data_IF_629634031699
#
_entry.id   IF_629634031699
#
_cell.length_a   1.000
_cell.length_b   1.000
_cell.length_c   1.000
_cell.angle_alpha   90.00
_cell.angle_beta   90.00
_cell.angle_gamma   90.00
#
_symmetry.space_group_name_H-M   'P 1'
#
loop_
_entity.id
_entity.type
_entity.pdbx_description
1 polymer ?
#
# COMPACT_ATOMS: atom_id res chain seq x y z
N UNK A 1 -18.95 2.40 -30.39
CA UNK A 1 -19.75 2.23 -28.60
C UNK A 1 -18.15 2.55 -28.03
N UNK A 2 -18.26 3.46 -26.90
CA UNK A 2 -16.93 3.81 -25.79
C UNK A 2 -16.65 2.03 -25.54
N UNK A 3 -15.00 1.97 -25.79
CA UNK A 3 -14.59 0.75 -25.04
C UNK A 3 -14.15 1.09 -23.96
N UNK A 4 -14.68 -0.15 -22.79
CA UNK A 4 -14.61 -0.15 -21.42
C UNK A 4 -13.03 -1.04 -21.59
N UNK A 5 -12.20 -0.62 -20.76
CA UNK A 5 -10.89 -1.61 -20.51
C UNK A 5 -11.71 -2.29 -18.78
N UNK A 6 -11.24 -3.58 -18.78
CA UNK A 6 -11.44 -4.21 -17.41
C UNK A 6 -9.89 -4.73 -16.76
N UNK A 7 -10.18 -4.16 -15.58
CA UNK A 7 -9.04 -3.89 -14.70
C UNK A 7 -8.01 -5.42 -14.37
N UNK A 8 -9.03 -6.84 -14.97
CA UNK A 8 -8.08 -8.28 -15.34
C UNK A 8 -7.26 -8.44 -15.31
N UNK A 9 -7.18 -8.42 -17.00
CA UNK A 9 -6.23 -8.89 -18.01
C UNK A 9 -5.20 -7.53 -18.21
N UNK A 10 -4.51 -6.32 -18.22
CA UNK A 10 -4.47 -5.14 -18.77
C UNK A 10 -3.28 -4.92 -18.42
N UNK A 11 -2.25 -5.29 -18.26
CA UNK A 11 -0.80 -4.45 -17.83
C UNK A 11 -0.03 -5.23 -19.63
N UNK A 12 -0.23 -6.31 -20.28
CA UNK A 12 0.24 -6.14 -21.71
C UNK A 12 -0.56 -5.77 -22.96
N UNK A 13 -1.97 -5.61 -22.09
CA UNK A 13 -3.27 -5.12 -23.45
C UNK A 13 -2.86 -3.82 -23.21
N UNK A 14 -2.62 -2.85 -22.19
CA UNK A 14 -2.60 -1.54 -22.15
C UNK A 14 -1.25 -0.99 -22.70
N UNK A 15 -0.34 -1.78 -23.11
CA UNK A 15 0.98 -1.00 -24.10
C UNK A 15 0.73 -1.76 -25.29
N UNK A 16 0.00 -2.31 -25.47
CA UNK A 16 -0.67 -2.61 -27.04
C UNK A 16 -1.50 -1.77 -27.97
N UNK A 17 -2.72 -1.15 -26.88
CA UNK A 17 -3.66 -0.62 -26.98
C UNK A 17 -3.59 0.83 -27.26
N UNK A 18 -2.52 1.02 -26.23
CA UNK A 18 -1.99 3.03 -26.21
C UNK A 18 -1.42 2.56 -27.00
N UNK A 19 -0.67 2.08 -27.78
CA UNK A 19 -0.20 2.23 -29.04
C UNK A 19 -1.04 2.26 -30.47
N UNK A 20 -2.08 1.76 -30.24
CA UNK A 20 -3.03 1.50 -31.13
C UNK A 20 -3.88 2.79 -30.91
N UNK A 21 -3.83 3.45 -30.31
CA UNK A 21 -5.31 4.23 -29.87
C UNK A 21 -4.74 5.92 -30.10
N UNK A 22 -3.65 6.07 -29.87
CA UNK A 22 -2.52 6.94 -29.91
C UNK A 22 -3.03 8.35 -30.69
N UNK A 23 -2.68 7.41 -32.20
CA UNK A 23 -3.39 8.23 -33.44
C UNK A 23 -4.52 8.47 -33.81
N UNK A 24 -5.77 7.55 -33.10
CA UNK A 24 -6.99 8.05 -33.27
C UNK A 24 -7.41 8.90 -31.84
N UNK A 25 -6.64 8.68 -30.80
CA UNK A 25 -6.79 9.94 -30.16
C UNK A 25 -6.27 11.97 -30.27
N UNK A 26 -5.28 11.97 -30.94
CA UNK A 26 -4.49 13.03 -31.98
C UNK A 26 -6.00 13.56 -32.73
N UNK A 27 -6.84 12.99 -33.28
CA UNK A 27 -7.35 12.99 -34.51
C UNK A 27 -9.09 13.82 -33.82
N UNK A 28 -9.50 12.52 -32.77
CA UNK A 28 -10.47 12.77 -32.03
C UNK A 28 -10.82 13.00 -30.11
N UNK A 29 -9.74 13.42 -30.05
CA UNK A 29 -9.54 13.27 -28.47
C UNK A 29 -10.42 13.57 -27.70
N UNK A 30 -12.22 14.16 -28.22
CA UNK A 30 -13.51 14.27 -27.26
C UNK A 30 -14.09 12.74 -27.16
N UNK A 31 -13.31 11.86 -28.20
CA UNK A 31 -14.03 10.40 -28.26
C UNK A 31 -13.81 9.56 -27.23
N UNK A 32 -12.63 9.88 -26.55
CA UNK A 32 -11.85 9.47 -25.36
C UNK A 32 -12.23 10.24 -23.31
N UNK A 33 -12.34 9.05 -22.72
CA UNK A 33 -12.40 9.22 -21.66
C UNK A 33 -11.99 8.71 -20.70
N UNK A 34 -11.05 9.37 -19.30
CA UNK A 34 -11.05 8.38 -18.52
C UNK A 34 -11.81 8.38 -17.23
N UNK A 35 -12.21 6.89 -16.55
CA UNK A 35 -13.92 6.50 -15.99
C UNK A 35 -12.73 6.14 -14.81
N UNK A 36 -12.46 6.30 -13.89
CA UNK A 36 -12.56 5.93 -12.40
C UNK A 36 -12.81 4.75 -11.53
N UNK A 37 -12.43 3.38 -11.50
CA UNK A 37 -13.22 2.33 -10.91
C UNK A 37 -14.26 2.71 -9.33
N UNK A 38 -14.91 2.29 -9.49
CA UNK A 38 -15.19 2.26 -8.46
C UNK A 38 -15.86 0.85 -7.14
N UNK A 39 -16.06 1.10 -6.04
CA UNK A 39 -15.98 0.15 -5.38
C UNK A 39 -17.78 -0.30 -4.33
N UNK A 40 -17.93 -0.97 -4.06
CA UNK A 40 -19.12 -1.71 -3.51
C UNK A 40 -19.31 -1.24 -2.15
N UNK A 41 -19.80 -0.20 -1.29
CA UNK A 41 -20.08 -0.12 0.24
C UNK A 41 -20.64 -1.84 1.11
N UNK A 42 -21.58 -1.97 -0.19
CA UNK A 42 -22.55 -2.98 0.23
C UNK A 42 -21.11 -4.30 0.43
N UNK A 43 -20.38 -4.60 -0.35
CA UNK A 43 -19.61 -5.40 0.16
C UNK A 43 -18.05 -4.92 1.98
N UNK A 44 -17.99 -3.72 1.23
CA UNK A 44 -16.91 -3.46 1.94
C UNK A 44 -16.66 -2.75 3.26
N UNK A 45 -18.15 -2.31 3.60
CA UNK A 45 -18.66 -1.99 4.82
C UNK A 45 -19.67 -2.96 5.29
N UNK A 46 -20.68 -3.06 4.75
CA UNK A 46 -22.21 -3.78 5.55
C UNK A 46 -21.39 -5.04 5.58
N UNK A 47 -20.79 -6.00 4.60
CA UNK A 47 -20.46 -7.51 4.98
C UNK A 47 -18.92 -7.57 5.56
N UNK A 48 -18.25 -7.13 5.04
CA UNK A 48 -16.51 -7.22 5.85
C UNK A 48 -16.47 -6.07 6.88
N UNK A 49 -17.39 -5.30 7.05
CA UNK A 49 -17.03 -4.37 8.72
C UNK A 49 -18.17 -4.08 9.18
N UNK A 50 -19.32 -5.10 9.59
CA UNK A 50 -20.43 -4.84 10.59
C UNK A 50 -20.24 -3.43 11.42
N UNK A 51 -19.06 -3.78 12.49
CA UNK A 51 -18.91 -2.84 13.43
C UNK A 51 -19.22 -1.69 12.97
N UNK A 52 -18.48 -1.07 12.03
CA UNK A 52 -18.48 0.29 11.45
C UNK A 52 -19.94 0.90 10.25
N UNK A 53 -20.57 -0.34 10.48
CA UNK A 53 -21.62 -0.41 9.65
C UNK A 53 -22.32 -0.09 10.68
N UNK A 54 -22.93 -0.37 11.53
CA UNK A 54 -23.55 -0.19 12.81
C UNK A 54 -23.21 1.04 13.24
N UNK A 55 -21.90 1.51 13.65
CA UNK A 55 -21.27 2.97 14.10
C UNK A 55 -22.12 4.26 12.75
N UNK A 56 -21.83 3.69 12.04
CA UNK A 56 -22.62 4.68 10.63
C UNK A 56 -24.15 4.77 10.89
N UNK A 57 -24.82 3.75 10.92
CA UNK A 57 -26.24 3.61 11.29
C UNK A 57 -26.95 4.72 12.57
N UNK A 58 -25.88 4.45 13.45
CA UNK A 58 -26.50 5.40 14.75
C UNK A 58 -26.16 6.82 14.81
N UNK A 59 -25.18 7.08 14.40
CA UNK A 59 -23.99 8.68 14.17
C UNK A 59 -24.90 9.29 12.52
N UNK A 60 -25.47 8.99 11.60
CA UNK A 60 -25.62 9.48 10.31
C UNK A 60 -26.77 8.96 9.76
N UNK A 61 -27.86 7.77 10.20
CA UNK A 61 -28.84 6.98 10.18
C UNK A 61 -28.31 6.07 9.03
N UNK A 62 -29.64 5.44 8.31
CA UNK A 62 -29.34 4.17 7.56
C UNK A 62 -29.19 4.79 5.85
N UNK A 63 -29.60 6.14 5.79
CA UNK A 63 -29.84 6.47 4.13
C UNK A 63 -28.77 6.02 3.28
N UNK A 64 -27.32 6.33 3.87
CA UNK A 64 -26.11 5.92 3.24
C UNK A 64 -26.50 4.64 2.86
N UNK A 65 -27.18 3.32 3.51
CA UNK A 65 -26.82 2.50 2.81
C UNK A 65 -27.56 2.01 1.29
N UNK A 66 -28.50 3.02 0.56
CA UNK A 66 -28.88 3.12 -0.25
C UNK A 66 -28.29 3.91 -1.34
N UNK A 67 -27.80 5.45 -0.55
CA UNK A 67 -27.09 6.45 -1.41
C UNK A 67 -25.60 6.30 -1.71
N UNK A 68 -24.90 5.37 -0.59
CA UNK A 68 -23.12 5.67 -0.59
C UNK A 68 -23.10 6.64 -0.08
N UNK A 69 -23.60 7.81 0.28
CA UNK A 69 -23.40 8.92 1.01
C UNK A 69 -22.94 8.84 2.28
N UNK A 70 -21.48 9.32 2.68
CA UNK A 70 -20.95 9.39 4.32
C UNK A 70 -20.62 10.49 5.01
N UNK A 71 -21.14 11.62 3.75
CA UNK A 71 -20.64 13.18 3.75
C UNK A 71 -20.96 13.94 4.96
N UNK A 72 -22.25 13.21 5.99
CA UNK A 72 -22.55 13.94 7.26
C UNK A 72 -22.06 13.10 8.31
N UNK A 73 -21.07 12.21 7.92
CA UNK A 73 -20.32 11.59 9.04
C UNK A 73 -19.05 13.04 9.40
N UNK A 74 -18.55 13.54 8.30
CA UNK A 74 -17.63 14.64 8.51
C UNK A 74 -17.79 15.76 10.01
N UNK A 75 -19.52 16.04 9.81
CA UNK A 75 -19.57 16.75 10.75
C UNK A 75 -19.20 16.38 12.80
N UNK A 76 -19.12 15.16 12.56
CA UNK A 76 -18.33 13.88 14.22
C UNK A 76 -17.05 14.31 14.09
N UNK A 77 -16.19 14.70 13.30
CA UNK A 77 -14.55 14.89 13.21
C UNK A 77 -13.83 14.60 14.26
N UNK A 78 -15.16 15.80 15.15
CA UNK A 78 -13.85 16.64 16.61
C UNK A 78 -14.82 16.37 17.62
N UNK A 79 -16.06 14.87 17.56
CA UNK A 79 -16.92 14.48 18.68
C UNK A 79 -16.12 13.13 19.08
N UNK A 80 -15.45 13.57 20.64
CA UNK A 80 -15.32 12.45 21.33
C UNK A 80 -15.40 10.93 21.06
N UNK A 81 -16.84 11.24 21.13
CA UNK A 81 -17.97 9.77 21.62
C UNK A 81 -18.00 8.88 20.48
N UNK A 82 -18.19 10.05 19.37
CA UNK A 82 -17.79 9.21 18.07
C UNK A 82 -16.63 8.62 17.20
N UNK A 83 -15.29 9.55 18.23
CA UNK A 83 -14.06 9.15 18.18
C UNK A 83 -13.78 7.65 18.08
N UNK A 84 -13.86 7.76 20.14
CA UNK A 84 -14.17 6.79 20.69
C UNK A 84 -14.62 5.12 20.09
N UNK A 85 -15.92 5.79 19.47
CA UNK A 85 -16.29 4.05 19.10
C UNK A 85 -15.88 3.89 17.81
N UNK A 86 -15.09 4.83 16.89
CA UNK A 86 -15.04 4.74 15.73
C UNK A 86 -13.55 3.38 16.07
N UNK A 87 -12.44 3.95 17.26
CA UNK A 87 -11.67 3.64 17.60
C UNK A 87 -11.68 2.35 18.06
N UNK A 88 -12.78 1.90 18.35
CA UNK A 88 -13.54 0.48 18.97
C UNK A 88 -13.67 -0.43 17.79
N UNK A 89 -14.36 0.62 16.81
CA UNK A 89 -14.13 -0.60 15.59
C UNK A 89 -13.34 -1.18 14.69
N UNK A 90 -12.34 -0.28 15.02
CA UNK A 90 -11.14 -0.76 14.71
C UNK A 90 -10.08 -1.98 14.83
N UNK A 91 -10.21 -1.65 16.74
CA UNK A 91 -9.70 -2.84 17.69
C UNK A 91 -10.85 -4.34 17.23
N UNK A 92 -11.75 -4.32 17.23
CA UNK A 92 -12.62 -5.61 16.69
C UNK A 92 -12.34 -6.15 15.52
N UNK A 93 -12.20 -4.90 14.31
CA UNK A 93 -11.73 -5.53 13.16
C UNK A 93 -10.29 -5.92 13.08
N UNK A 94 -9.04 -5.55 13.86
CA UNK A 94 -7.74 -6.04 14.21
C UNK A 94 -8.48 -7.55 14.84
N UNK A 95 -9.04 -7.81 15.25
CA UNK A 95 -9.32 -8.70 16.18
C UNK A 95 -9.85 -10.01 15.68
N UNK A 96 -11.15 -9.56 14.73
CA UNK A 96 -11.01 -10.47 13.62
C UNK A 96 -9.67 -10.84 12.39
N UNK A 97 -9.54 -10.01 12.21
CA UNK A 97 -7.96 -10.14 11.05
C UNK A 97 -6.85 -11.14 12.19
N UNK A 98 -6.68 -10.94 13.24
CA UNK A 98 -5.49 -11.67 14.02
C UNK A 98 -6.01 -13.42 14.17
N UNK A 99 -7.49 -13.19 14.74
CA UNK A 99 -8.12 -14.65 14.58
C UNK A 99 -7.86 -15.45 13.34
N UNK A 100 -8.27 -14.39 12.08
CA UNK A 100 -8.21 -15.22 10.83
C UNK A 100 -6.63 -15.69 10.29
N UNK A 101 -5.64 -15.11 10.83
CA UNK A 101 -4.38 -14.84 10.69
C UNK A 101 -3.67 -16.07 10.77
N UNK A 102 -4.35 -16.42 12.68
CA UNK A 102 -3.23 -17.41 13.44
C UNK A 102 -4.25 -19.08 13.03
N UNK A 103 -5.69 -18.93 12.34
CA UNK A 103 -6.07 -20.06 11.53
C UNK A 103 -5.95 -20.35 10.48
N UNK A 104 -6.22 -19.65 9.46
CA UNK A 104 -5.54 -19.62 8.28
C UNK A 104 -3.90 -19.14 7.64
N UNK A 105 -3.48 -19.40 8.41
CA UNK A 105 -2.30 -18.44 7.96
C UNK A 105 -0.99 -19.32 8.90
N UNK A 106 -0.80 -19.92 9.94
CA UNK A 106 -0.52 -20.03 11.72
C UNK A 106 0.54 -18.66 12.19
N UNK A 107 -0.14 -17.41 11.53
CA UNK A 107 0.47 -16.35 11.77
C UNK A 107 0.36 -15.51 12.93
N UNK A 108 0.90 -15.39 14.15
CA UNK A 108 0.14 -14.73 15.60
C UNK A 108 1.09 -13.32 15.25
N UNK A 109 -0.08 -12.20 15.13
CA UNK A 109 -0.13 -10.76 14.85
C UNK A 109 0.03 -10.01 16.62
N UNK A 110 1.02 -9.23 17.14
CA UNK A 110 0.80 -8.35 18.36
C UNK A 110 -0.42 -7.46 18.39
N UNK A 111 -1.40 -7.58 19.10
CA UNK A 111 -2.44 -6.74 19.80
C UNK A 111 -2.87 -5.60 19.68
N UNK A 112 -1.21 -4.74 19.90
CA UNK A 112 -1.22 -3.14 19.90
C UNK A 112 -0.57 -2.90 18.58
N UNK A 113 -0.34 -4.17 17.03
CA UNK A 113 0.59 -3.79 16.87
C UNK A 113 0.12 -2.56 15.65
N UNK A 114 1.21 -1.74 14.87
CA UNK A 114 0.18 -1.24 13.90
C UNK A 114 0.50 -1.88 12.59
N UNK A 115 -0.77 -1.77 11.62
CA UNK A 115 -0.86 -2.82 10.30
C UNK A 115 -0.82 -2.13 9.38
N UNK A 116 -0.11 -2.73 8.53
CA UNK A 116 0.51 -2.25 7.53
C UNK A 116 0.34 -2.47 6.61
N UNK A 117 -0.37 -2.09 5.41
CA UNK A 117 -0.85 -3.10 4.45
C UNK A 117 -0.66 -2.98 2.91
N UNK A 118 0.10 -3.37 2.17
CA UNK A 118 0.28 -3.59 0.71
C UNK A 118 -0.37 -4.99 -0.23
N UNK A 119 -1.74 -5.08 0.43
CA UNK A 119 -2.31 -5.85 -0.65
C UNK A 119 -2.73 -5.91 -2.03
N UNK A 120 -2.25 -6.30 -3.26
CA UNK A 120 -2.42 -6.14 -4.65
C UNK A 120 -1.54 -7.12 -5.38
N UNK A 121 -1.56 -7.26 -6.43
CA UNK A 121 -0.87 -7.97 -7.54
C UNK A 121 0.71 -7.66 -7.45
N UNK A 122 1.70 -8.65 -7.16
CA UNK A 122 2.79 -8.11 -7.55
C UNK A 122 3.84 -7.82 -9.01
N UNK A 123 4.32 -6.97 -8.51
CA UNK A 123 4.72 -6.05 -10.36
C UNK A 123 5.28 -4.90 -9.41
N UNK A 124 6.77 -4.74 -10.41
CA UNK A 124 7.44 -3.99 -10.34
C UNK A 124 7.23 -2.43 -10.29
N UNK A 125 6.01 -2.01 -11.00
CA UNK A 125 5.82 -0.87 -11.12
C UNK A 125 4.61 -0.57 -9.55
N UNK A 126 4.06 -1.35 -9.11
CA UNK A 126 3.56 -1.56 -7.55
C UNK A 126 4.92 -0.97 -6.36
N UNK A 127 5.97 -1.60 -6.66
CA UNK A 127 7.03 -1.22 -5.65
C UNK A 127 7.31 -2.37 -4.35
N UNK A 128 6.83 -3.07 -4.83
CA UNK A 128 6.76 -4.08 -3.34
C UNK A 128 8.21 -3.91 -2.91
N UNK A 129 8.89 -3.81 -3.82
CA UNK A 129 10.29 -3.85 -3.39
C UNK A 129 10.83 -2.39 -2.86
N UNK A 130 10.04 -1.20 -2.77
CA UNK A 130 10.69 -0.34 -2.26
C UNK A 130 10.13 -0.48 -0.90
N UNK A 131 8.89 -0.64 -0.74
CA UNK A 131 8.14 -1.78 0.57
C UNK A 131 9.68 -2.45 1.61
N UNK A 132 10.09 -3.06 1.05
CA UNK A 132 11.09 -4.06 1.17
C UNK A 132 12.51 -3.69 1.99
N UNK A 133 12.95 -2.44 0.86
CA UNK A 133 13.98 -1.31 1.09
C UNK A 133 13.33 -1.09 2.42
N UNK A 134 12.58 -0.40 2.51
CA UNK A 134 12.20 0.28 3.72
C UNK A 134 12.28 -0.50 4.98
N UNK A 135 11.58 -2.04 4.93
CA UNK A 135 12.00 -3.15 5.94
C UNK A 135 13.12 -3.40 6.28
N UNK A 136 14.15 -3.11 5.06
CA UNK A 136 15.60 -3.47 5.71
C UNK A 136 15.81 -2.27 6.53
N UNK A 137 15.57 -1.14 6.13
CA UNK A 137 16.29 0.36 6.75
C UNK A 137 15.64 0.03 8.67
N UNK A 138 14.68 -0.08 8.73
CA UNK A 138 13.61 -0.31 10.09
C UNK A 138 13.92 -2.10 10.62
N UNK A 139 14.62 -2.99 9.81
CA UNK A 139 15.19 -4.09 10.66
C UNK A 139 17.00 -3.21 11.49
N UNK A 140 17.59 -2.76 10.41
CA UNK A 140 18.85 -2.14 10.61
C UNK A 140 18.61 -0.62 12.02
N UNK A 141 17.45 -0.32 11.89
CA UNK A 141 17.37 1.37 12.47
C UNK A 141 17.52 0.06 14.29
N UNK A 142 16.38 -0.73 14.23
CA UNK A 142 15.92 -1.70 15.70
C UNK A 142 17.41 -2.05 15.74
N UNK A 143 17.81 -2.85 15.17
CA UNK A 143 19.51 -3.29 15.64
C UNK A 143 20.30 -2.29 16.21
N UNK A 144 20.18 -0.83 16.10
CA UNK A 144 21.35 0.08 16.01
C UNK A 144 20.67 1.02 17.05
N UNK A 145 19.57 0.48 17.79
CA UNK A 145 18.64 0.70 19.09
C UNK A 145 17.19 2.07 19.06
N UNK A 146 17.31 1.73 17.52
CA UNK A 146 15.91 2.89 17.59
C UNK A 146 14.84 2.10 17.50
N UNK A 147 14.59 1.23 18.91
CA UNK A 147 12.86 0.87 18.57
C UNK A 147 11.49 1.50 18.56
N UNK A 148 10.46 0.97 17.54
CA UNK A 148 9.78 1.89 17.90
C UNK A 148 8.65 1.90 18.94
N UNK A 149 7.56 2.23 19.07
CA UNK A 149 6.87 2.42 20.88
C UNK A 149 5.72 1.38 20.33
N UNK A 150 5.10 1.07 19.36
CA UNK A 150 4.25 0.41 18.67
C UNK A 150 5.13 -0.68 17.79
N UNK A 151 4.59 -1.98 17.82
CA UNK A 151 5.27 -3.24 16.70
C UNK A 151 4.68 -2.66 15.08
N UNK A 152 5.33 -2.87 14.76
CA UNK A 152 4.62 -2.29 13.09
C UNK A 152 4.58 -4.06 12.23
N UNK A 153 3.20 -4.59 12.16
CA UNK A 153 3.23 -5.53 11.47
C UNK A 153 3.14 -5.17 10.11
N UNK A 154 4.06 -5.55 8.76
CA UNK A 154 3.80 -4.54 7.08
C UNK A 154 3.21 -6.27 6.74
N UNK A 155 1.95 -6.35 6.40
CA UNK A 155 1.18 -7.39 5.91
C UNK A 155 1.81 -7.08 4.36
N UNK A 156 2.01 -8.49 3.60
CA UNK A 156 1.64 -8.22 2.09
C UNK A 156 0.72 -9.05 1.70
N UNK A 157 0.46 -8.93 0.20
CA UNK A 157 -0.59 -10.59 -0.34
C UNK A 157 -1.11 -9.82 -1.42
N UNK A 158 -0.66 -11.14 -2.35
CA UNK A 158 -0.70 -10.98 -3.77
C UNK A 158 -0.04 -12.15 -4.77
N UNK A 159 -0.41 -12.19 -6.29
CA UNK A 159 -0.17 -12.55 -6.79
C UNK A 159 1.01 -12.23 -7.88
N UNK A 160 1.97 -12.97 -8.05
CA UNK A 160 2.83 -12.63 -9.52
C UNK A 160 2.46 -13.84 -10.97
N UNK A 161 2.63 -12.73 -11.73
CA UNK A 161 2.36 -14.14 -12.96
C UNK A 161 3.70 -15.23 -13.08
N UNK A 162 3.06 -16.09 -13.51
CA UNK A 162 3.80 -17.17 -13.66
C UNK A 162 4.91 -17.01 -14.19
N UNK A 163 5.19 -15.99 -15.21
CA UNK A 163 6.35 -16.23 -16.13
C UNK A 163 7.08 -15.13 -15.43
N UNK A 164 6.43 -14.00 -15.11
CA UNK A 164 7.34 -12.92 -14.65
C UNK A 164 8.39 -13.11 -13.41
N UNK A 165 9.63 -12.93 -13.72
CA UNK A 165 10.02 -13.77 -12.70
C UNK A 165 11.09 -12.64 -11.53
N UNK A 166 11.36 -11.70 -11.87
CA UNK A 166 11.30 -10.22 -10.96
C UNK A 166 10.19 -9.99 -10.35
N UNK A 167 8.87 -10.11 -10.61
CA UNK A 167 8.22 -10.25 -9.41
C UNK A 167 8.19 -11.48 -8.02
N UNK A 168 8.46 -12.56 -8.82
CA UNK A 168 8.60 -13.67 -8.01
C UNK A 168 9.81 -13.77 -7.17
N UNK A 169 10.69 -13.07 -7.60
CA UNK A 169 11.90 -12.38 -7.22
C UNK A 169 11.70 -11.43 -5.60
N UNK A 170 11.36 -10.69 -6.01
CA UNK A 170 9.93 -9.77 -4.96
C UNK A 170 9.67 -10.22 -4.04
N UNK A 171 8.77 -11.48 -4.53
CA UNK A 171 7.88 -12.25 -3.19
C UNK A 171 9.26 -13.34 -2.48
N UNK A 172 10.13 -13.43 -3.13
CA UNK A 172 11.26 -14.42 -2.48
C UNK A 172 11.94 -13.42 -1.34
N UNK A 173 12.14 -12.12 -1.93
CA UNK A 173 12.62 -11.54 -0.96
C UNK A 173 12.02 -10.81 0.63
N UNK A 174 10.19 -10.81 0.13
CA UNK A 174 9.87 -10.58 1.48
C UNK A 174 9.49 -11.75 2.21
N UNK A 175 9.24 -13.14 1.54
CA UNK A 175 9.39 -14.14 1.98
C UNK A 175 10.81 -14.22 3.46
N UNK A 176 11.80 -13.93 2.03
CA UNK A 176 13.22 -14.17 3.17
C UNK A 176 13.43 -12.99 4.70
N UNK A 177 12.78 -12.01 4.01
CA UNK A 177 12.89 -10.68 5.22
C UNK A 177 11.66 -11.31 5.98
N UNK A 178 10.54 -11.92 6.11
CA UNK A 178 9.84 -12.37 6.89
C UNK A 178 10.48 -13.69 7.71
N UNK A 179 11.54 -14.46 7.00
CA UNK A 179 11.77 -15.42 7.68
C UNK A 179 13.02 -14.63 8.99
N UNK A 180 13.93 -13.89 8.54
CA UNK A 180 15.19 -13.10 8.89
C UNK A 180 14.82 -12.11 10.32
N UNK A 181 13.47 -11.96 10.14
CA UNK A 181 13.30 -10.98 11.27
C UNK A 181 12.95 -11.66 12.07
N UNK A 182 11.61 -12.76 12.17
CA UNK A 182 11.23 -13.54 12.82
C UNK A 182 11.93 -14.65 13.53
N UNK A 183 13.29 -14.65 12.75
CA UNK A 183 14.36 -15.37 14.01
C UNK A 183 15.77 -14.26 14.57
N UNK A 184 14.81 -12.99 14.39
CA UNK A 184 16.14 -11.96 15.39
C UNK A 184 15.62 -11.52 16.49
N UNK A 185 15.73 -12.56 17.91
CA UNK A 185 14.88 -11.70 19.01
C UNK A 185 15.20 -10.62 19.48
N UNK A 186 16.05 -9.81 18.82
CA UNK A 186 15.98 -8.21 18.77
C UNK A 186 15.30 -7.20 18.31
N UNK A 187 15.00 -7.81 16.87
CA UNK A 187 13.79 -7.12 15.98
C UNK A 187 12.59 -7.50 16.08
N UNK A 188 12.22 -8.93 16.36
CA UNK A 188 11.12 -9.68 15.83
C UNK A 188 9.89 -8.70 16.89
N UNK A 189 9.90 -8.73 18.45
CA UNK A 189 9.00 -7.90 19.03
C UNK A 189 8.71 -6.42 18.39
N UNK A 190 9.29 -5.97 17.49
CA UNK A 190 9.42 -4.45 17.17
C UNK A 190 8.81 -4.55 15.41
N UNK A 191 8.83 -5.39 14.95
CA UNK A 191 8.29 -5.57 12.97
C UNK A 191 8.45 -7.15 13.15
N UNK A 192 7.37 -7.12 12.35
CA UNK A 192 6.70 -7.93 11.44
C UNK A 192 6.79 -8.10 10.47
N UNK A 193 6.83 -9.28 9.42
CA UNK A 193 6.72 -8.94 8.21
C UNK A 193 5.64 -10.70 7.47
N UNK A 194 4.52 -10.18 7.34
CA UNK A 194 3.93 -11.64 6.87
C UNK A 194 3.34 -11.44 5.43
N UNK A 195 3.16 -12.27 4.52
CA UNK A 195 2.97 -12.63 3.18
C UNK A 195 2.29 -13.48 3.24
N UNK A 196 0.27 -12.81 2.62
CA UNK A 196 -0.51 -13.78 2.93
C UNK A 196 -0.47 -15.11 1.47
N UNK A 197 -0.73 -15.93 1.99
CA UNK A 197 -1.20 -17.20 1.34
C UNK A 197 -1.88 -17.12 0.47
N UNK A 198 -1.88 -17.67 -0.88
CA UNK A 198 -3.33 -17.26 -1.59
C UNK A 198 -3.97 -16.26 -1.29
N UNK A 199 -3.41 -14.76 -1.32
CA UNK A 199 -4.39 -13.79 -1.07
C UNK A 199 -5.75 -13.91 -2.14
N UNK A 200 -6.45 -13.72 -1.53
CA UNK A 200 -8.07 -13.09 -2.87
C UNK A 200 -9.09 -12.36 -1.73
N UNK A 201 -10.41 -12.56 -1.99
CA UNK A 201 -11.52 -11.44 -1.51
C UNK A 201 -12.00 -12.01 -0.33
N UNK A 202 -12.23 -12.86 0.13
CA UNK A 202 -11.58 -12.97 2.03
C UNK A 202 -11.03 -12.74 2.49
N UNK A 203 -9.85 -13.44 2.33
CA UNK A 203 -8.80 -12.64 2.98
C UNK A 203 -8.49 -11.14 3.19
N UNK A 204 -8.82 -10.35 1.81
CA UNK A 204 -9.29 -9.02 1.87
C UNK A 204 -10.22 -8.43 2.62
N UNK A 205 -11.48 -9.40 2.75
CA UNK A 205 -12.58 -8.70 3.61
C UNK A 205 -12.34 -9.55 5.13
N UNK A 206 -10.93 -9.82 5.62
CA UNK A 206 -10.72 -9.78 7.01
C UNK A 206 -9.30 -8.67 7.45
N UNK A 207 -8.68 -8.15 6.15
CA UNK A 207 -7.32 -7.67 6.01
C UNK A 207 -7.92 -6.30 6.56
N UNK A 208 -8.51 -5.56 5.09
CA UNK A 208 -8.79 -4.24 5.11
C UNK A 208 -9.74 -3.52 5.74
N UNK A 209 -10.52 -3.89 6.79
CA UNK A 209 -11.00 -2.93 7.96
C UNK A 209 -10.28 -3.27 8.91
N UNK A 210 -8.82 -3.84 8.84
CA UNK A 210 -8.28 -4.07 10.39
C UNK A 210 -6.45 -2.81 9.54
N UNK A 211 -6.65 -2.64 8.58
CA UNK A 211 -5.52 -1.46 8.22
C UNK A 211 -5.80 -0.43 9.25
N UNK A 212 -4.58 0.27 9.41
CA UNK A 212 -4.31 1.55 9.51
C UNK A 212 -3.38 2.05 9.12
N UNK A 213 -2.36 1.62 8.21
CA UNK A 213 -1.78 2.26 6.80
C UNK A 213 -2.39 1.19 5.61
N UNK A 214 -2.75 2.24 4.16
CA UNK A 214 -2.79 1.61 3.21
C UNK A 214 -1.41 2.12 2.29
N UNK A 215 -0.57 1.13 1.85
CA UNK A 215 0.37 1.38 1.01
C UNK A 215 -0.54 1.25 -0.51
N UNK A 216 -0.09 3.09 -1.51
CA UNK A 216 -0.72 2.91 -2.92
C UNK A 216 0.56 3.65 -3.40
N UNK A 217 1.78 2.76 -3.58
CA UNK A 217 3.16 3.29 -3.57
C UNK A 217 3.44 2.96 -5.29
N UNK A 218 2.55 3.00 -6.38
CA UNK A 218 2.85 2.91 -7.69
C UNK A 218 3.69 3.69 -8.05
N UNK A 219 4.47 3.62 -9.09
CA UNK A 219 5.36 4.72 -9.72
C UNK A 219 4.03 5.73 -10.36
N UNK A 220 4.12 6.54 -10.33
CA UNK A 220 3.25 7.95 -10.67
C UNK A 220 2.84 7.25 -12.11
N UNK A 221 2.11 7.63 -13.01
CA UNK A 221 1.80 7.49 -14.16
C UNK A 221 1.43 5.75 -14.58
N UNK A 222 1.59 4.97 -13.95
CA UNK A 222 1.43 3.62 -14.00
C UNK A 222 -0.01 2.83 -13.47
N UNK A 223 -0.94 3.20 -12.56
CA UNK A 223 -1.23 2.59 -12.18
C UNK A 223 -2.98 3.80 -12.54
N UNK A 224 -3.84 3.13 -13.10
CA UNK A 224 -4.78 3.61 -14.04
C UNK A 224 -5.85 4.36 -13.18
N UNK A 225 -6.02 3.53 -12.29
CA UNK A 225 -7.20 3.65 -11.08
C UNK A 225 -6.90 3.43 -9.56
N UNK A 226 -6.85 1.96 -9.87
CA UNK A 226 -6.67 1.25 -8.15
C UNK A 226 -8.29 1.11 -7.79
N UNK A 227 -8.41 0.23 -7.01
CA UNK A 227 -9.68 -0.07 -6.21
C UNK A 227 -9.54 -0.30 -4.50
N UNK A 228 -8.05 -0.64 -4.35
CA UNK A 228 -7.64 -1.21 -3.30
C UNK A 228 -7.36 0.50 -2.36
N UNK A 229 -7.04 1.25 -2.66
CA UNK A 229 -7.01 2.51 -2.24
C UNK A 229 -8.87 3.02 -1.46
N UNK A 230 -9.62 3.59 -2.54
CA UNK A 230 -10.81 3.23 -1.71
C UNK A 230 -11.20 2.58 -0.59
N UNK A 231 -11.20 1.13 -0.99
CA UNK A 231 -11.48 0.20 -0.32
C UNK A 231 -11.14 0.54 1.50
N UNK A 232 -9.48 0.53 1.30
CA UNK A 232 -8.80 1.01 2.26
C UNK A 232 -9.39 1.97 2.92
N UNK A 233 -9.44 3.35 2.96
CA UNK A 233 -9.98 4.84 3.01
C UNK A 233 -11.41 4.59 3.09
N UNK A 234 -12.51 3.91 2.85
CA UNK A 234 -14.03 3.21 2.92
C UNK A 234 -13.92 2.65 4.40
N UNK A 235 -12.61 1.53 4.87
CA UNK A 235 -12.42 1.14 5.86
C UNK A 235 -11.45 2.01 7.27
N UNK A 236 -11.26 3.54 6.83
CA UNK A 236 -10.28 4.02 7.49
C UNK A 236 -9.02 4.08 8.04
N UNK A 237 -8.55 3.48 6.98
CA UNK A 237 -6.91 3.05 6.87
C UNK A 237 -5.96 4.63 6.17
N UNK A 238 -5.18 5.81 6.95
CA UNK A 238 -4.47 6.14 6.44
C UNK A 238 -3.93 5.89 5.06
N UNK A 239 -3.91 6.68 3.93
CA UNK A 239 -3.41 6.45 2.67
C UNK A 239 -2.26 6.88 2.93
N UNK A 240 -0.51 6.45 2.51
CA UNK A 240 0.93 6.56 1.99
C UNK A 240 0.36 6.10 0.24
N UNK A 241 1.41 7.58 -0.32
CA UNK A 241 0.47 6.89 -1.73
C UNK A 241 1.26 8.28 -2.54
N UNK A 242 1.96 7.95 -3.84
CA UNK A 242 2.07 8.76 -4.67
C UNK A 242 0.78 9.43 -5.47
N UNK A 243 1.09 10.41 -5.87
CA UNK A 243 -0.23 11.11 -6.70
C UNK A 243 -0.71 9.95 -8.01
N UNK A 244 -0.74 9.22 -8.01
CA UNK A 244 -1.16 7.87 -9.17
C UNK A 244 -2.48 7.33 -9.37
N UNK A 245 -3.29 7.35 -10.32
CA UNK A 245 -4.39 6.76 -10.47
C UNK A 245 -5.48 7.59 -9.58
N UNK A 246 -6.39 6.94 -9.16
CA UNK A 246 -7.56 7.49 -8.00
C UNK A 246 -6.81 8.02 -6.75
N UNK A 247 -5.96 7.91 -6.64
CA UNK A 247 -5.14 8.48 -5.48
C UNK A 247 -4.92 9.95 -4.86
N UNK A 248 -5.60 10.47 -6.54
CA UNK A 248 -5.09 12.02 -6.77
C UNK A 248 -6.64 12.60 -6.64
N UNK A 249 -7.39 11.58 -7.14
CA UNK A 249 -9.21 12.07 -6.55
C UNK A 249 -9.28 12.12 -4.95
N UNK A 250 -8.69 11.43 -4.48
CA UNK A 250 -8.63 11.22 -2.87
C UNK A 250 -7.94 11.85 -2.16
N UNK A 251 -6.58 12.23 -2.50
CA UNK A 251 -6.47 13.31 -2.23
C UNK A 251 -6.84 14.78 -2.47
N UNK A 252 -7.54 15.46 -3.09
CA UNK A 252 -8.39 16.04 -3.65
C UNK A 252 -9.41 16.13 -2.48
N UNK A 253 -10.25 15.11 -2.22
CA UNK A 253 -11.46 14.89 -1.37
C UNK A 253 -11.21 14.87 0.20
N UNK A 254 -10.06 14.33 0.34
CA UNK A 254 -9.80 14.55 1.85
C UNK A 254 -8.93 15.53 2.38
N UNK A 255 -8.30 16.37 1.32
CA UNK A 255 -7.17 17.60 1.65
C UNK A 255 -5.77 17.12 2.26
N UNK A 256 -4.77 17.33 2.40
CA UNK A 256 -3.39 17.46 2.62
C UNK A 256 -3.13 16.28 3.72
N UNK A 257 -3.73 17.47 4.93
CA UNK A 257 -3.42 16.69 6.15
C UNK A 257 -4.33 15.82 6.31
N UNK A 258 -4.86 15.29 6.03
CA UNK A 258 -5.66 13.54 5.53
C UNK A 258 -4.98 12.50 5.17
N UNK A 259 -3.95 12.87 4.09
CA UNK A 259 -3.30 11.57 3.46
C UNK A 259 -1.85 11.81 3.44
N UNK A 260 -0.93 11.16 3.43
CA UNK A 260 0.31 11.14 3.16
C UNK A 260 1.18 10.93 1.56
N UNK A 261 1.02 11.96 0.90
CA UNK A 261 1.89 11.86 -0.35
C UNK A 261 3.21 12.03 -0.64
N UNK A 262 3.76 11.51 -1.80
CA UNK A 262 5.45 11.45 -1.67
C UNK A 262 5.47 10.80 -3.07
N UNK A 263 6.94 11.55 -3.69
CA UNK A 263 7.22 11.07 -5.32
C UNK A 263 7.44 12.20 -6.07
N UNK A 264 7.95 11.83 -7.40
CA UNK A 264 8.05 12.37 -8.62
C UNK A 264 6.49 12.33 -9.25
N UNK A 265 6.01 13.35 -9.29
CA UNK A 265 4.80 13.56 -10.60
C UNK A 265 4.90 12.86 -11.96
N UNK A 266 3.54 12.34 -11.93
CA UNK A 266 3.56 12.07 -13.52
C UNK A 266 4.17 12.27 -14.51
N UNK A 267 3.84 13.91 -14.66
CA UNK A 267 4.79 14.93 -15.60
C UNK A 267 6.54 14.20 -15.27
N UNK A 268 7.14 14.38 -14.23
CA UNK A 268 8.15 14.25 -13.74
C UNK A 268 8.93 12.75 -14.50
N UNK A 269 8.10 11.65 -14.48
CA UNK A 269 8.42 10.61 -14.85
C UNK A 269 8.38 9.90 -16.37
N UNK A 270 7.05 10.82 -16.67
CA UNK A 270 7.09 10.52 -18.31
C UNK A 270 8.60 11.44 -18.69
N UNK A 271 8.44 12.30 -18.31
CA UNK A 271 9.60 13.14 -18.97
C UNK A 271 11.16 12.15 -19.03
N UNK A 272 11.59 12.01 -17.68
CA UNK A 272 12.61 10.84 -17.24
C UNK A 272 12.51 9.84 -17.94
N UNK A 273 11.34 9.08 -18.80
CA UNK A 273 11.39 8.27 -19.58
C UNK A 273 11.68 8.43 -20.62
N UNK A 274 11.09 9.78 -21.37
CA UNK A 274 11.28 10.66 -23.20
C UNK A 274 12.33 10.78 -22.85
N UNK A 275 13.43 11.26 -21.98
CA UNK A 275 14.76 11.79 -22.41
C UNK A 275 15.40 10.74 -22.23
N UNK A 276 15.02 9.20 -21.78
CA UNK A 276 16.40 8.20 -20.90
C UNK A 276 17.48 8.78 -20.16
N UNK A 277 17.03 9.70 -19.14
CA UNK A 277 17.96 10.53 -18.64
C UNK A 277 17.94 9.66 -16.89
N UNK A 278 17.06 9.41 -16.46
CA UNK A 278 17.05 8.23 -15.49
C UNK A 278 18.80 7.14 -15.71
N UNK A 279 19.31 7.15 -14.40
CA UNK A 279 20.28 6.58 -14.06
C UNK A 279 20.02 5.48 -12.89
N UNK A 280 19.46 4.43 -12.29
CA UNK A 280 19.65 3.72 -11.16
C UNK A 280 21.04 3.75 -10.81
N UNK A 281 21.78 3.40 -11.29
CA UNK A 281 23.31 3.29 -10.83
C UNK A 281 23.98 4.63 -10.30
N UNK A 282 23.05 5.61 -10.66
CA UNK A 282 24.10 7.21 -9.70
C UNK A 282 23.01 6.95 -8.42
N UNK A 283 21.65 7.03 -8.19
CA UNK A 283 20.98 6.71 -7.22
C UNK A 283 21.64 5.67 -6.44
N UNK A 284 22.04 4.54 -6.71
CA UNK A 284 22.78 3.38 -6.08
C UNK A 284 23.54 4.05 -4.83
N UNK A 285 24.81 4.90 -5.46
CA UNK A 285 25.57 5.35 -5.29
C UNK A 285 25.72 5.88 -4.15
N UNK A 286 24.70 6.57 -3.74
CA UNK A 286 23.85 7.30 -2.28
C UNK A 286 24.11 6.17 -1.18
N UNK A 287 24.98 6.43 -0.25
CA UNK A 287 25.48 5.70 0.82
C UNK A 287 24.41 5.68 1.74
N UNK A 288 22.97 5.79 1.89
CA UNK A 288 21.96 5.38 2.58
C UNK A 288 21.14 4.18 1.17
N UNK A 289 21.02 4.50 0.36
CA UNK A 289 20.28 4.06 -0.61
C UNK A 289 21.16 2.29 -0.83
N UNK A 290 22.24 2.35 -1.41
CA UNK A 290 23.23 1.25 -1.07
C UNK A 290 23.30 0.58 -0.39
N UNK A 291 23.25 0.96 1.07
CA UNK A 291 23.32 0.35 2.27
C UNK A 291 22.25 -0.76 2.10
N UNK A 292 20.89 -0.21 1.50
CA UNK A 292 19.68 -0.92 1.45
C UNK A 292 19.63 -2.17 0.73
N UNK A 293 20.24 -1.75 -0.84
CA UNK A 293 20.05 -2.37 -1.86
C UNK A 293 20.98 -3.55 -1.34
N UNK A 294 22.39 -3.23 -1.02
CA UNK A 294 23.12 -4.39 -0.74
C UNK A 294 23.23 -5.06 0.69
N UNK A 295 22.17 -5.06 1.08
CA UNK A 295 21.76 -5.81 2.68
C UNK A 295 20.92 -6.98 1.75
N UNK A 296 20.45 -6.60 0.44
CA UNK A 296 19.57 -8.19 0.14
C UNK A 296 20.80 -9.31 -0.58
N UNK A 297 22.32 -8.75 -1.05
CA UNK A 297 23.32 -9.34 -0.92
C UNK A 297 24.33 -9.88 0.08
N UNK A 298 23.80 -9.01 1.34
CA UNK A 298 24.54 -9.73 2.70
C UNK A 298 24.74 -11.03 2.92
N UNK A 299 25.79 -11.89 3.22
CA UNK A 299 25.83 -13.22 2.62
C UNK A 299 25.19 -13.99 3.90
N UNK A 300 24.97 -13.95 4.74
CA UNK A 300 24.21 -14.62 6.07
C UNK A 300 23.05 -14.32 6.01
N UNK A 301 22.33 -13.06 4.85
CA UNK A 301 20.78 -12.98 4.73
C UNK A 301 20.37 -13.83 3.13
N UNK A 302 21.28 -14.08 2.31
CA UNK A 302 21.21 -14.80 1.22
C UNK A 302 21.13 -16.11 1.75
N UNK A 303 21.79 -16.72 2.97
CA UNK A 303 21.95 -18.34 3.08
C UNK A 303 20.63 -18.12 3.96
N UNK A 304 19.76 -17.46 4.08
CA UNK A 304 18.34 -17.58 5.00
C UNK A 304 17.31 -17.90 3.54
N UNK A 305 17.79 -17.26 2.09
CA UNK A 305 17.11 -17.55 1.56
C UNK A 305 17.63 -18.27 0.00
N UNK A 306 17.00 -18.18 -1.74
CA UNK A 306 17.49 -18.64 -2.44
C UNK A 306 18.52 -17.11 -3.03
N UNK A 307 20.16 -17.27 -2.48
CA UNK A 307 21.12 -16.49 -3.57
C UNK A 307 20.81 -16.19 -4.88
N UNK A 308 20.54 -17.08 -5.97
CA UNK A 308 19.87 -16.73 -7.02
C UNK A 308 19.62 -15.52 -7.50
N UNK A 309 18.07 -15.58 -6.73
CA UNK A 309 16.96 -14.69 -7.00
C UNK A 309 17.25 -13.60 -6.23
N UNK A 310 18.04 -13.61 -5.03
CA UNK A 310 18.61 -12.36 -3.93
C UNK A 310 19.09 -11.58 -5.14
N UNK A 311 20.42 -12.47 -5.70
CA UNK A 311 21.57 -11.70 -6.31
C UNK A 311 20.60 -10.92 -7.99
N UNK A 312 19.85 -11.72 -8.89
CA UNK A 312 18.99 -11.20 -9.70
C UNK A 312 18.27 -10.11 -9.17
N UNK A 313 17.65 -10.00 -8.03
CA UNK A 313 16.60 -8.80 -7.77
C UNK A 313 17.57 -7.44 -7.37
N UNK A 314 18.80 -7.88 -6.87
CA UNK A 314 19.78 -7.11 -6.81
C UNK A 314 20.55 -6.18 -7.28
N UNK A 315 20.81 -6.96 -8.87
CA UNK A 315 21.30 -6.23 -10.16
C UNK A 315 20.50 -6.06 -11.00
N UNK A 316 19.07 -6.12 -10.27
CA UNK A 316 17.80 -5.22 -11.51
C UNK A 316 17.26 -3.96 -10.81
N UNK A 317 17.83 -3.99 -9.60
CA UNK A 317 17.67 -2.92 -8.77
C UNK A 317 18.57 -1.75 -8.27
N UNK A 318 19.65 -2.28 -8.68
CA UNK A 318 20.55 -1.24 -8.86
C UNK A 318 20.92 -1.11 -10.32
N UNK A 319 20.93 -1.55 -11.53
CA UNK A 319 21.23 -1.19 -12.74
C UNK A 319 20.23 -0.75 -13.63
N UNK A 320 18.85 -1.41 -13.17
CA UNK A 320 17.69 -1.22 -13.96
C UNK A 320 16.57 0.17 -13.43
N UNK A 321 16.53 -0.84 -12.24
CA UNK A 321 14.98 -0.20 -11.22
C UNK A 321 14.39 0.64 -12.53
N UNK A 322 14.12 0.02 -13.28
CA UNK A 322 12.67 0.08 -14.59
C UNK A 322 11.76 1.15 -13.96
N UNK A 323 11.53 0.71 -12.73
CA UNK A 323 10.07 1.63 -12.44
C UNK A 323 10.82 2.77 -10.92
N UNK A 324 11.45 3.04 -11.02
CA UNK A 324 12.40 3.93 -10.38
C UNK A 324 12.16 4.17 -8.54
N UNK A 325 12.23 3.32 -8.25
CA UNK A 325 11.95 2.81 -6.71
C UNK A 325 12.81 3.26 -6.33
N UNK A 326 14.34 3.13 -6.76
CA UNK A 326 15.52 4.38 -5.76
C UNK A 326 14.95 5.91 -6.52
N UNK A 327 14.45 6.56 -7.34
CA UNK A 327 13.90 7.93 -7.70
C UNK A 327 13.17 8.25 -6.26
N UNK A 328 12.16 7.58 -5.58
CA UNK A 328 11.53 7.90 -4.55
C UNK A 328 11.90 7.58 -3.02
N UNK A 329 12.57 6.67 -2.88
CA UNK A 329 13.06 5.79 -2.10
C UNK A 329 12.97 6.62 -0.13
N UNK A 330 13.99 7.64 -0.61
CA UNK A 330 14.45 9.16 0.82
C UNK A 330 13.21 9.67 0.81
N UNK A 331 12.05 9.89 -0.29
CA UNK A 331 11.23 10.98 0.18
C UNK A 331 9.83 9.78 0.95
N UNK A 332 10.13 8.91 0.53
CA UNK A 332 9.07 7.48 1.18
C UNK A 332 9.50 7.24 2.62
N UNK A 333 10.86 7.03 2.70
CA UNK A 333 11.49 6.78 4.05
C UNK A 333 10.83 7.96 5.07
N UNK A 334 10.64 9.20 4.60
CA UNK A 334 10.66 9.99 5.33
C UNK A 334 9.43 10.15 5.20
N UNK A 335 8.63 9.80 4.82
CA UNK A 335 6.91 10.04 4.44
C UNK A 335 6.22 9.21 5.71
N UNK A 336 6.62 7.37 5.61
CA UNK A 336 6.68 6.71 6.02
C UNK A 336 7.11 6.84 7.72
N UNK A 337 8.02 7.45 7.78
CA UNK A 337 8.52 7.68 9.26
C UNK A 337 7.41 8.50 10.37
N UNK A 338 6.94 9.62 9.46
CA UNK A 338 6.12 10.73 9.75
C UNK A 338 5.00 9.83 9.83
N UNK A 339 4.03 8.91 9.08
CA UNK A 339 2.99 8.36 9.07
C UNK A 339 2.88 8.02 10.66
N UNK A 340 4.30 7.23 10.80
CA UNK A 340 4.30 6.30 12.24
C UNK A 340 4.54 7.04 13.12
N UNK A 341 5.35 7.77 13.28
CA UNK A 341 5.09 9.39 14.08
C UNK A 341 3.74 9.67 14.62
N UNK A 342 2.73 10.13 13.59
CA UNK A 342 1.47 10.72 13.37
C UNK A 342 0.69 9.65 14.16
N UNK A 343 0.90 8.26 14.08
CA UNK A 343 0.06 7.13 14.62
C UNK A 343 -0.10 7.72 16.03
N UNK A 344 1.19 8.20 16.67
CA UNK A 344 1.02 8.04 18.48
C UNK A 344 0.03 8.83 18.77
N UNK A 345 -0.59 10.07 18.15
CA UNK A 345 -1.69 10.74 18.49
C UNK A 345 -2.45 10.51 18.13
N UNK A 346 -3.55 9.53 18.97
CA UNK A 346 -4.80 8.70 18.30
C UNK A 346 -5.66 9.39 18.50
N UNK A 347 -5.63 10.70 19.13
CA UNK A 347 -6.97 11.61 18.79
C UNK A 347 -7.15 12.35 17.35
N UNK A 348 -5.96 12.73 16.84
CA UNK A 348 -5.41 13.42 15.30
C UNK A 348 -5.51 12.50 14.46
N UNK A 349 -5.26 11.07 14.74
CA UNK A 349 -5.32 9.81 14.00
C UNK A 349 -6.61 9.32 13.57
N UNK A 350 -7.51 9.29 14.59
CA UNK A 350 -9.03 8.82 14.26
C UNK A 350 -9.87 9.53 13.72
N UNK A 351 -9.66 11.34 14.22
CA UNK A 351 -10.09 12.11 13.25
C UNK A 351 -9.99 12.49 11.71
N UNK A 352 -8.51 11.86 11.33
CA UNK A 352 -8.06 11.68 10.25
C UNK A 352 -8.88 10.40 9.44
N UNK A 353 -9.04 9.61 10.24
CA UNK A 353 -9.38 7.85 10.29
C UNK A 353 -11.30 8.42 9.89
N UNK A 354 -11.41 9.26 10.32
CA UNK A 354 -13.07 9.73 9.98
C UNK A 354 -13.25 10.80 9.23
N UNK A 355 -12.33 11.30 8.88
CA UNK A 355 -12.69 12.05 7.48
C UNK A 355 -12.33 11.42 6.21
N UNK A 356 -11.45 10.45 6.37
CA UNK A 356 -11.27 9.39 5.27
C UNK A 356 -12.55 8.64 4.86
N UNK A 357 -13.06 8.03 5.94
CA UNK A 357 -14.53 7.44 5.88
C UNK A 357 -15.64 8.37 5.05
N UNK A 358 -15.80 9.31 5.44
CA UNK A 358 -16.44 10.46 5.21
C UNK A 358 -16.68 11.04 3.80
N UNK A 359 -15.30 10.85 3.33
CA UNK A 359 -14.80 11.27 1.93
C UNK A 359 -15.18 10.33 0.83
N UNK A 360 -14.92 8.90 1.02
CA UNK A 360 -15.13 7.59 0.03
C UNK A 360 -16.27 7.88 -0.74
#
# INVERSE_FOLDING_TARGET
PPFFFNDTATTEIYTLSLHDALPIYEIYPEKFSNKTNGITFRRWIHGANPALASLLDDVIGTDWRSTGDLSKLAKFADDKDVLERLAATKVEAKAIMRQFMALEQGVSIPSNAIIDVQVKRIHEYKRQQMLALYIILKYLDIKNGNRPKHPVTIIFGGKAAPAYTIAQDIIHLILTLSQWIANDPDVAPYLQVVMIENYNVTAAERVIPAADISEQISLASKEASGTSNMKFMLNGALTLCTLDGANVEIAELVGDENIYTFGASSKQVEQLYADGTYDAGVLYRKPGIKLLVDFITNPAFMATGNAERLQRLHDDIKGKDWFMALLDIEEYIQTKERVLADYEDQDTWMRKTLINIAKD
#
